data_IF_930713130675
#
_entry.id   IF_930713130675
#
_cell.length_a   1.000
_cell.length_b   1.000
_cell.length_c   1.000
_cell.angle_alpha   90.00
_cell.angle_beta   90.00
_cell.angle_gamma   90.00
#
_symmetry.space_group_name_H-M   'P 1'
#
loop_
_entity.id
_entity.type
_entity.pdbx_description
1 polymer ?
#
# COMPACT_ATOMS: atom_id res chain seq x y z
N UNK A 1 6.53 -33.44 24.03
CA UNK A 1 5.79 -32.67 24.55
C UNK A 1 4.68 -32.39 24.00
N UNK A 2 4.72 -30.87 22.68
CA UNK A 2 3.38 -30.67 22.04
C UNK A 2 2.42 -31.80 21.80
N UNK A 3 3.00 -32.71 20.96
CA UNK A 3 2.35 -33.80 20.49
C UNK A 3 1.46 -34.66 21.42
N UNK A 4 2.47 -34.29 22.63
CA UNK A 4 1.82 -35.20 23.70
C UNK A 4 0.55 -34.40 24.63
N UNK A 5 0.59 -33.05 24.62
CA UNK A 5 -0.68 -32.10 25.17
C UNK A 5 -1.86 -32.28 23.97
N UNK A 6 -1.23 -32.12 23.02
CA UNK A 6 -2.29 -32.12 21.89
C UNK A 6 -3.28 -33.28 22.12
N UNK A 7 -2.56 -34.78 22.50
CA UNK A 7 -3.12 -35.82 22.83
C UNK A 7 -4.39 -36.17 23.98
N UNK A 8 -3.89 -35.17 24.88
CA UNK A 8 -4.47 -35.24 26.17
C UNK A 8 -5.26 -34.67 26.41
N UNK A 9 -5.59 -33.28 25.27
CA UNK A 9 -6.56 -31.97 25.06
C UNK A 9 -7.82 -32.92 24.16
N UNK A 10 -7.33 -33.79 22.74
CA UNK A 10 -8.20 -34.18 22.26
C UNK A 10 -8.99 -35.42 23.00
N UNK A 11 -8.22 -36.40 23.63
CA UNK A 11 -8.42 -37.26 24.63
C UNK A 11 -9.52 -37.27 26.06
N UNK A 12 -9.82 -35.54 25.73
CA UNK A 12 -10.99 -34.50 26.51
C UNK A 12 -9.92 -34.60 28.06
N UNK A 13 -9.18 -34.68 28.16
CA UNK A 13 -8.16 -34.51 29.79
C UNK A 13 -7.38 -33.13 29.62
N UNK A 14 -6.94 -32.58 30.71
CA UNK A 14 -6.86 -31.56 30.99
C UNK A 14 -5.14 -31.57 31.25
N UNK A 15 -4.15 -30.47 30.90
CA UNK A 15 -2.78 -30.19 30.87
C UNK A 15 -3.00 -29.29 32.35
N UNK A 16 -1.75 -30.74 33.20
CA UNK A 16 -1.59 -30.14 34.51
C UNK A 16 0.09 -29.08 34.54
N UNK A 17 0.06 -28.22 34.82
CA UNK A 17 1.47 -27.40 35.01
C UNK A 17 2.70 -28.73 35.68
N UNK A 18 3.67 -29.42 35.12
CA UNK A 18 4.45 -30.01 36.02
C UNK A 18 6.04 -30.28 35.34
N UNK A 19 6.67 -30.59 35.95
CA UNK A 19 8.31 -30.62 35.79
C UNK A 19 8.02 -32.15 34.70
N UNK A 20 9.01 -32.22 34.12
CA UNK A 20 8.78 -33.61 33.42
C UNK A 20 10.24 -33.82 33.46
N UNK A 21 10.82 -35.11 33.49
CA UNK A 21 12.08 -35.54 32.78
C UNK A 21 11.81 -35.97 31.08
N UNK A 22 13.13 -35.49 30.31
CA UNK A 22 13.16 -35.94 29.04
C UNK A 22 14.05 -37.42 29.39
N UNK A 23 13.55 -38.35 28.87
CA UNK A 23 14.54 -40.00 28.64
C UNK A 23 15.20 -39.86 26.82
N UNK A 24 16.42 -39.95 26.56
CA UNK A 24 17.12 -39.53 25.49
C UNK A 24 16.83 -40.84 24.75
N UNK A 25 16.98 -41.98 25.48
CA UNK A 25 16.81 -43.38 24.89
C UNK A 25 15.65 -44.21 24.49
N UNK A 26 14.63 -43.73 25.71
CA UNK A 26 13.08 -44.35 25.15
C UNK A 26 12.26 -43.31 24.23
N UNK A 27 12.50 -41.84 24.17
CA UNK A 27 12.32 -40.34 23.68
C UNK A 27 11.05 -40.22 24.13
N UNK A 28 10.66 -40.36 25.43
CA UNK A 28 9.62 -40.39 26.34
C UNK A 28 9.59 -39.59 27.52
N UNK A 29 8.67 -38.44 27.79
CA UNK A 29 8.80 -37.59 28.66
C UNK A 29 8.00 -37.99 30.23
N UNK A 30 8.31 -38.27 31.18
CA UNK A 30 7.88 -38.48 33.01
C UNK A 30 7.95 -37.13 33.38
N UNK A 31 6.32 -37.29 33.97
CA UNK A 31 6.15 -36.28 34.95
C UNK A 31 7.06 -36.86 36.46
N UNK A 32 7.71 -35.70 36.45
CA UNK A 32 8.87 -35.85 38.19
C UNK A 32 8.18 -35.33 39.36
N UNK A 33 7.24 -33.65 38.92
CA UNK A 33 6.78 -32.71 40.24
C UNK A 33 5.86 -32.34 39.65
N UNK A 34 4.40 -32.38 39.89
CA UNK A 34 3.47 -31.24 40.03
C UNK A 34 3.65 -30.13 40.39
N UNK A 35 3.43 -29.26 40.12
CA UNK A 35 3.44 -27.65 40.42
C UNK A 35 1.62 -27.17 41.15
N UNK A 36 1.72 -27.33 42.33
CA UNK A 36 0.33 -27.65 42.57
C UNK A 36 -0.16 -26.03 42.57
N UNK A 37 0.28 -25.47 42.90
CA UNK A 37 0.14 -24.00 43.00
C UNK A 37 0.62 -22.95 43.03
N UNK A 38 0.01 -21.52 42.78
CA UNK A 38 0.97 -20.44 42.26
C UNK A 38 2.00 -19.69 43.32
N UNK A 39 1.22 -20.14 44.56
CA UNK A 39 1.86 -19.65 45.50
C UNK A 39 3.32 -20.50 45.60
N UNK A 40 3.83 -21.69 44.89
CA UNK A 40 5.15 -21.85 45.08
C UNK A 40 5.82 -21.02 44.24
N UNK A 41 5.90 -20.16 43.78
CA UNK A 41 6.65 -19.28 42.92
C UNK A 41 6.80 -17.96 43.47
N UNK A 42 6.66 -17.91 44.73
CA UNK A 42 6.79 -16.07 45.43
C UNK A 42 6.32 -15.24 44.67
N UNK A 43 4.40 -15.49 44.58
CA UNK A 43 3.40 -14.70 44.08
C UNK A 43 2.99 -13.95 45.45
N UNK A 44 3.37 -13.75 46.72
CA UNK A 44 3.53 -12.79 47.73
C UNK A 44 4.30 -11.43 47.75
N UNK A 45 3.71 -10.65 48.04
CA UNK A 45 3.86 -8.89 48.10
C UNK A 45 5.64 -9.00 49.14
N UNK A 46 6.45 -8.55 48.21
CA UNK A 46 7.40 -8.52 48.72
C UNK A 46 7.86 -7.26 49.81
N UNK A 47 8.71 -7.91 51.43
CA UNK A 47 8.51 -7.24 51.97
C UNK A 47 9.35 -5.33 52.08
N UNK A 48 9.95 -5.76 50.98
CA UNK A 48 11.15 -4.63 51.00
C UNK A 48 10.10 -3.20 50.04
N UNK A 49 8.95 -3.83 49.19
CA UNK A 49 7.92 -2.87 48.47
C UNK A 49 7.11 -2.46 49.12
N UNK A 50 6.79 -1.07 49.03
CA UNK A 50 5.48 -0.15 49.66
C UNK A 50 4.68 -0.59 48.45
N UNK A 51 3.12 -0.53 49.51
CA UNK A 51 1.73 -0.77 48.08
C UNK A 51 2.40 0.36 47.32
N UNK A 52 1.56 0.08 45.82
CA UNK A 52 1.75 0.98 45.21
C UNK A 52 0.17 1.32 44.90
N UNK A 53 0.00 2.16 45.36
CA UNK A 53 -1.75 3.13 45.41
C UNK A 53 -1.82 3.39 44.49
N UNK A 54 -2.80 2.71 43.53
CA UNK A 54 -3.13 3.49 42.49
C UNK A 54 -4.75 4.17 42.63
N UNK A 55 -5.04 5.27 42.44
CA UNK A 55 -6.28 6.21 42.76
C UNK A 55 -7.03 5.78 41.51
N UNK A 56 -8.69 5.84 41.52
CA UNK A 56 -9.52 6.14 40.27
C UNK A 56 -9.50 7.46 40.08
N UNK A 57 -8.98 8.29 40.37
CA UNK A 57 -8.39 9.32 39.53
C UNK A 57 -7.54 9.32 38.44
N UNK A 58 -6.42 9.00 39.11
CA UNK A 58 -5.32 9.02 38.22
C UNK A 58 -5.30 7.78 36.77
N UNK A 59 -6.32 6.60 37.53
CA UNK A 59 -6.82 5.53 36.52
C UNK A 59 -8.04 6.36 35.29
N UNK A 60 -8.41 7.41 35.82
CA UNK A 60 -9.75 7.71 34.53
C UNK A 60 -8.70 9.01 33.83
N UNK A 61 -7.51 9.40 34.59
CA UNK A 61 -6.55 10.84 33.87
C UNK A 61 -6.23 9.92 32.68
N UNK A 62 -5.57 8.98 33.28
CA UNK A 62 -4.84 7.72 31.84
C UNK A 62 -5.36 7.37 31.20
N UNK A 63 -7.23 7.25 31.41
CA UNK A 63 -7.96 6.68 30.17
C UNK A 63 -8.08 7.60 29.07
N UNK A 64 -8.32 8.98 29.83
CA UNK A 64 -8.57 10.03 29.32
C UNK A 64 -7.48 10.65 28.24
N UNK A 65 -6.14 9.90 28.54
CA UNK A 65 -5.01 10.99 28.17
C UNK A 65 -4.35 10.05 26.63
N UNK A 66 -5.03 8.64 26.95
CA UNK A 66 -4.85 7.31 25.76
C UNK A 66 -5.15 7.48 24.27
N UNK A 67 -3.81 7.76 23.82
CA UNK A 67 -4.29 7.69 22.07
C UNK A 67 -4.87 7.13 21.67
N UNK A 68 -5.39 6.89 20.22
CA UNK A 68 -6.32 5.98 19.41
C UNK A 68 -5.61 4.80 19.92
N UNK A 69 -6.07 3.35 20.16
CA UNK A 69 -5.57 2.34 20.09
C UNK A 69 -5.76 1.91 18.71
N UNK A 70 -4.32 0.86 18.34
CA UNK A 70 -4.39 0.59 16.91
C UNK A 70 -5.13 -0.51 16.33
N UNK A 71 -6.39 -1.14 17.20
CA UNK A 71 -7.47 -1.95 16.73
C UNK A 71 -8.55 -1.06 16.31
N UNK A 72 -8.61 -0.10 17.27
CA UNK A 72 -9.59 1.55 17.46
C UNK A 72 -9.11 1.99 15.52
N UNK A 73 -7.99 2.75 15.36
CA UNK A 73 -8.15 3.18 14.56
C UNK A 73 -8.37 2.81 13.09
N UNK A 74 -7.78 1.25 12.92
CA UNK A 74 -7.68 0.18 12.00
C UNK A 74 -9.68 0.03 11.92
N UNK A 75 -10.28 0.12 12.53
CA UNK A 75 -12.22 0.36 12.66
C UNK A 75 -12.36 1.39 12.08
N UNK A 76 -11.52 2.18 12.40
CA UNK A 76 -11.97 3.79 12.18
C UNK A 76 -12.01 3.95 10.43
N UNK A 77 -10.27 3.55 10.18
CA UNK A 77 -9.80 3.50 8.89
C UNK A 77 -10.86 2.91 7.70
N UNK A 78 -10.90 1.37 8.37
CA UNK A 78 -12.12 0.81 7.44
C UNK A 78 -13.17 1.57 7.17
N UNK A 79 -14.28 1.95 8.35
CA UNK A 79 -15.36 2.66 8.44
C UNK A 79 -15.19 3.87 7.91
N UNK A 80 -14.66 4.80 8.40
CA UNK A 80 -14.44 6.09 8.02
C UNK A 80 -13.94 6.21 6.35
N UNK A 81 -12.85 5.91 6.33
CA UNK A 81 -12.03 5.86 4.71
C UNK A 81 -12.12 4.66 3.71
N UNK A 82 -12.77 3.70 4.52
CA UNK A 82 -13.56 3.03 3.12
C UNK A 82 -12.36 1.82 2.75
N UNK A 83 -11.26 1.74 3.59
CA UNK A 83 -9.93 1.08 2.98
C UNK A 83 -10.54 -0.45 3.56
N UNK A 84 -9.37 -1.13 2.89
CA UNK A 84 -9.62 -2.79 2.71
C UNK A 84 -9.49 -3.24 4.26
N UNK A 85 -9.44 -4.06 5.07
CA UNK A 85 -8.98 -4.39 6.67
C UNK A 85 -7.65 -4.67 6.43
N UNK A 86 -6.83 -5.39 5.03
CA UNK A 86 -5.54 -5.38 4.71
C UNK A 86 -4.52 -4.10 5.06
N UNK A 87 -5.36 -2.86 3.92
CA UNK A 87 -4.62 -1.61 3.70
C UNK A 87 -4.38 -0.92 5.42
N UNK A 88 -5.67 -1.21 6.01
CA UNK A 88 -5.86 -0.77 7.33
C UNK A 88 -5.04 -1.12 8.63
N UNK A 89 -4.71 -2.59 8.57
CA UNK A 89 -3.83 -2.93 9.27
C UNK A 89 -2.76 -2.63 8.99
N UNK A 90 -2.02 -2.45 7.58
CA UNK A 90 -0.40 -2.23 7.04
C UNK A 90 -0.26 -1.08 7.52
N UNK A 91 -1.36 -0.31 7.42
CA UNK A 91 -0.93 1.51 8.13
C UNK A 91 -0.98 1.89 8.97
N UNK A 92 -1.43 0.93 9.99
CA UNK A 92 -1.77 1.08 11.62
C UNK A 92 -0.31 0.38 12.37
N UNK A 93 0.15 -0.54 11.54
CA UNK A 93 1.40 -1.42 12.36
C UNK A 93 2.38 -0.26 12.41
N UNK A 94 2.66 0.69 11.70
CA UNK A 94 3.40 1.97 12.16
C UNK A 94 2.58 3.41 12.36
N UNK A 95 2.40 3.96 13.70
CA UNK A 95 2.22 4.76 13.78
C UNK A 95 2.55 6.09 13.22
N UNK A 96 3.84 6.13 12.66
CA UNK A 96 4.26 7.37 11.86
C UNK A 96 3.87 7.37 10.64
N UNK A 97 3.47 6.50 9.70
CA UNK A 97 2.69 5.86 9.06
C UNK A 97 1.56 5.87 8.64
N UNK A 98 0.46 5.71 9.54
CA UNK A 98 -0.90 5.94 9.93
C UNK A 98 -1.75 7.79 10.16
N UNK A 99 -0.22 8.36 10.74
CA UNK A 99 -0.44 9.80 11.08
C UNK A 99 0.25 10.46 9.79
N UNK A 100 1.20 10.07 9.30
CA UNK A 100 1.89 10.78 7.82
C UNK A 100 0.01 10.51 6.43
N UNK A 101 -0.03 9.05 6.59
CA UNK A 101 -1.54 8.59 5.72
C UNK A 101 -2.48 9.97 6.46
N UNK A 102 -3.21 9.93 7.85
CA UNK A 102 -4.16 11.17 7.95
C UNK A 102 -3.95 12.73 7.88
N UNK A 103 -2.76 12.67 7.95
CA UNK A 103 -1.96 14.38 7.66
C UNK A 103 -2.30 14.55 5.69
N UNK A 104 -2.07 13.41 5.04
CA UNK A 104 -2.71 13.48 3.82
C UNK A 104 -4.13 13.21 3.50
N UNK A 105 -4.54 12.54 4.14
CA UNK A 105 -6.36 12.93 3.75
C UNK A 105 -6.97 13.93 4.20
N UNK A 106 -6.10 14.53 5.51
CA UNK A 106 -6.94 15.87 5.67
C UNK A 106 -6.95 17.11 4.39
N UNK A 107 -5.52 16.71 3.30
CA UNK A 107 -5.74 17.85 2.37
C UNK A 107 -6.16 16.90 1.14
N UNK A 108 -6.21 16.00 1.15
CA UNK A 108 -6.85 15.41 -0.32
C UNK A 108 -8.09 14.31 -0.26
N UNK A 109 -9.28 14.46 -0.21
CA UNK A 109 -9.99 13.44 -0.16
C UNK A 109 -10.30 12.51 -0.31
N UNK A 110 -9.23 11.32 -0.71
CA UNK A 110 -8.87 10.19 -1.62
C UNK A 110 -8.02 9.23 -1.28
N UNK A 111 -8.50 8.63 0.34
CA UNK A 111 -7.96 7.59 1.08
C UNK A 111 -7.58 6.64 0.61
N UNK A 112 -8.27 5.90 -0.68
CA UNK A 112 -7.83 4.50 -1.63
C UNK A 112 -6.35 4.91 -2.24
N UNK A 113 -6.71 6.07 -2.90
CA UNK A 113 -5.52 6.77 -3.23
C UNK A 113 -4.12 6.30 -2.86
N UNK A 114 -4.20 7.19 -1.98
CA UNK A 114 -3.35 7.69 -0.65
C UNK A 114 -2.68 6.39 -0.08
N UNK A 115 -3.42 5.68 0.39
CA UNK A 115 -3.11 4.47 1.42
C UNK A 115 -2.38 3.79 0.16
N UNK A 116 -3.10 3.46 -1.27
CA UNK A 116 -2.49 2.66 -2.54
C UNK A 116 -0.82 2.88 -2.46
N UNK A 117 -0.70 4.54 -2.33
CA UNK A 117 0.67 5.19 -3.09
C UNK A 117 1.98 4.66 -1.78
N UNK A 118 1.28 5.58 -0.27
CA UNK A 118 2.05 4.56 0.51
C UNK A 118 2.17 3.30 0.86
N UNK A 119 1.53 2.08 0.54
CA UNK A 119 1.93 1.44 0.95
C UNK A 119 2.59 0.72 -0.50
N UNK A 120 2.40 1.22 -1.54
CA UNK A 120 3.02 0.61 -2.37
C UNK A 120 4.50 1.59 -3.31
N UNK A 121 4.39 2.78 -3.45
CA UNK A 121 5.24 3.19 -3.73
C UNK A 121 6.17 3.87 -2.45
N UNK A 122 5.53 4.38 -1.44
CA UNK A 122 6.92 5.04 -0.55
C UNK A 122 7.19 3.79 0.28
N UNK A 123 7.15 2.75 0.55
CA UNK A 123 7.45 1.83 0.98
C UNK A 123 8.28 0.71 0.23
N UNK A 124 7.97 1.16 -0.99
CA UNK A 124 8.69 0.79 -2.00
C UNK A 124 10.58 1.33 -1.81
N UNK A 125 10.25 2.39 -2.00
CA UNK A 125 11.35 2.95 -1.79
C UNK A 125 12.18 3.09 -0.53
N UNK A 126 11.37 3.03 0.83
CA UNK A 126 12.14 2.95 1.98
C UNK A 126 12.93 1.71 2.22
N UNK A 127 12.03 0.57 1.47
CA UNK A 127 12.62 -0.83 1.52
C UNK A 127 14.19 -0.70 0.70
N UNK A 128 13.94 -0.11 -0.21
CA UNK A 128 14.95 0.16 -1.29
C UNK A 128 16.48 0.69 -0.85
N UNK A 129 16.28 1.65 -0.14
CA UNK A 129 17.10 2.83 0.58
C UNK A 129 17.09 1.70 2.01
N UNK A 130 16.80 0.95 2.38
CA UNK A 130 16.93 0.47 3.85
C UNK A 130 16.60 1.45 5.42
N UNK A 131 15.61 2.42 4.74
CA UNK A 131 15.18 3.06 5.65
C UNK A 131 13.87 3.27 6.60
N UNK A 132 14.01 3.49 7.65
CA UNK A 132 12.48 3.52 8.35
C UNK A 132 11.78 4.99 8.00
N UNK A 133 10.35 4.61 8.00
CA UNK A 133 9.16 5.42 8.17
C UNK A 133 10.10 6.98 8.62
N UNK A 134 10.48 6.70 9.80
CA UNK A 134 10.81 8.37 10.71
C UNK A 134 11.90 8.99 9.88
N UNK A 135 12.75 8.52 8.61
CA UNK A 135 13.31 9.40 7.80
C UNK A 135 12.63 9.47 6.72
N UNK A 136 11.62 9.57 6.65
CA UNK A 136 11.25 9.48 5.06
C UNK A 136 11.46 10.94 4.53
N UNK A 137 11.95 11.25 3.65
CA UNK A 137 12.52 12.48 2.75
C UNK A 137 10.67 13.57 2.50
N UNK A 138 9.94 13.24 2.54
CA UNK A 138 8.82 13.42 1.38
C UNK A 138 7.87 14.32 2.96
N UNK A 139 7.93 15.71 3.00
CA UNK A 139 6.15 16.09 3.42
C UNK A 139 4.98 15.44 3.20
N UNK A 140 4.20 14.93 4.01
CA UNK A 140 2.44 14.80 3.76
C UNK A 140 2.11 15.92 2.40
N UNK A 141 2.62 16.95 2.47
CA UNK A 141 2.42 18.46 1.62
C UNK A 141 2.71 17.91 0.18
N UNK A 142 3.46 17.79 0.15
CA UNK A 142 4.22 17.81 -1.29
C UNK A 142 3.95 16.04 -1.83
N UNK A 143 3.51 15.46 -0.85
CA UNK A 143 3.15 14.08 -1.44
C UNK A 143 1.61 14.24 -2.00
N UNK A 144 0.88 15.11 -0.98
CA UNK A 144 -0.53 15.01 -1.55
C UNK A 144 -0.54 15.92 -2.94
N UNK A 145 0.14 17.08 -3.01
CA UNK A 145 0.29 18.14 -4.30
C UNK A 145 0.62 17.06 -5.19
N UNK A 146 1.41 16.38 -5.31
CA UNK A 146 2.02 15.34 -6.37
C UNK A 146 0.40 14.22 -6.64
N UNK A 147 -0.29 14.00 -5.96
CA UNK A 147 -1.35 13.15 -5.88
C UNK A 147 -2.66 14.22 -6.50
N UNK A 148 -2.38 15.09 -6.46
CA UNK A 148 -3.46 15.75 -6.37
C UNK A 148 -3.48 16.23 -8.65
N UNK A 149 -1.78 16.36 -8.97
CA UNK A 149 -1.85 16.05 -10.14
C UNK A 149 -1.66 14.73 -10.73
N UNK A 150 -2.08 13.99 -10.03
CA UNK A 150 -2.67 12.58 -11.23
C UNK A 150 -4.55 12.73 -11.16
N UNK A 151 -4.79 13.38 -10.17
CA UNK A 151 -5.97 13.27 -9.73
C UNK A 151 -7.06 14.27 -10.82
N UNK A 152 -6.37 15.54 -11.29
CA UNK A 152 -6.98 16.29 -12.11
C UNK A 152 -6.18 16.40 -13.64
N UNK A 153 -5.77 15.21 -13.51
CA UNK A 153 -4.69 14.59 -15.15
C UNK A 153 -3.45 15.29 -15.66
N UNK A 154 -3.18 16.27 -14.84
CA UNK A 154 -1.96 16.70 -15.07
C UNK A 154 -0.90 15.96 -15.44
N UNK A 155 -0.88 14.89 -15.14
CA UNK A 155 0.39 13.72 -14.95
C UNK A 155 -0.09 12.39 -14.99
N UNK A 156 0.15 11.28 -15.95
CA UNK A 156 -0.32 10.03 -15.72
C UNK A 156 0.51 9.30 -14.30
N UNK A 157 0.33 8.40 -14.08
CA UNK A 157 0.53 7.39 -12.58
C UNK A 157 1.98 7.26 -12.91
N UNK A 158 2.73 6.78 -14.04
CA UNK A 158 4.00 6.82 -14.73
C UNK A 158 4.45 7.64 -14.42
N UNK A 159 4.18 9.03 -14.82
CA UNK A 159 5.03 10.46 -14.81
C UNK A 159 5.30 10.38 -12.93
N UNK A 160 3.85 9.81 -12.34
CA UNK A 160 4.43 10.28 -11.19
C UNK A 160 5.13 9.96 -10.42
N UNK A 161 5.49 8.58 -10.21
CA UNK A 161 6.59 7.71 -9.67
C UNK A 161 7.42 8.82 -10.42
N UNK A 162 8.13 8.92 -11.30
CA UNK A 162 9.68 10.16 -11.88
C UNK A 162 9.39 11.40 -11.29
N UNK A 163 8.21 12.35 -10.89
CA UNK A 163 8.60 13.16 -9.98
C UNK A 163 8.51 12.75 -8.41
N UNK A 164 7.91 11.97 -8.22
CA UNK A 164 7.99 11.26 -6.59
C UNK A 164 9.51 10.97 -6.28
N UNK A 165 10.08 10.29 -7.28
CA UNK A 165 11.84 10.00 -7.36
C UNK A 165 12.48 11.55 -7.12
N UNK A 166 11.78 12.34 -8.09
CA UNK A 166 12.74 13.89 -8.09
C UNK A 166 12.24 14.28 -6.63
N UNK A 167 11.42 14.72 -6.30
CA UNK A 167 10.49 15.48 -4.98
C UNK A 167 12.08 14.51 -3.67
N UNK A 168 11.75 12.96 -3.44
CA UNK A 168 12.29 11.87 -2.56
C UNK A 168 13.81 12.53 -2.90
N UNK A 169 14.77 12.81 -3.95
CA UNK A 169 15.98 13.84 -3.93
C UNK A 169 16.36 14.83 -3.81
N UNK A 170 15.35 15.71 -3.36
CA UNK A 170 15.16 17.11 -2.59
C UNK A 170 15.32 18.12 -3.85
N UNK A 171 15.03 17.48 -5.17
CA UNK A 171 15.37 18.59 -6.85
C UNK A 171 14.15 19.40 -6.41
N UNK A 172 12.68 19.54 -5.53
CA UNK A 172 12.19 20.84 -5.37
C UNK A 172 10.47 19.58 -5.30
N UNK A 173 9.53 21.24 -5.63
CA UNK A 173 8.16 20.53 -5.50
C UNK A 173 7.60 19.87 -6.70
N UNK A 174 6.09 19.23 -6.76
CA UNK A 174 5.59 18.48 -7.65
C UNK A 174 5.54 19.31 -8.52
N UNK A 175 4.88 20.57 -8.83
CA UNK A 175 5.02 21.45 -10.17
C UNK A 175 6.27 22.04 -10.40
N UNK A 176 7.25 22.32 -9.96
CA UNK A 176 8.38 22.75 -10.23
C UNK A 176 9.09 21.89 -10.86
N UNK A 177 9.24 20.75 -10.70
CA UNK A 177 9.17 19.39 -11.12
C UNK A 177 9.11 19.22 -12.72
N UNK A 178 7.55 19.30 -12.61
CA UNK A 178 6.57 18.83 -13.68
C UNK A 178 6.96 20.20 -14.36
N UNK A 179 7.01 21.45 -14.27
CA UNK A 179 7.59 22.41 -15.46
C UNK A 179 8.93 22.25 -15.90
N UNK A 180 10.17 22.28 -15.18
CA UNK A 180 11.66 21.94 -15.61
C UNK A 180 11.51 20.79 -16.65
N UNK A 181 10.84 19.45 -16.38
CA UNK A 181 11.24 18.59 -17.10
C UNK A 181 9.93 18.35 -18.46
N UNK A 182 9.39 19.51 -18.37
CA UNK A 182 8.33 19.11 -19.67
C UNK A 182 7.15 18.12 -19.11
N UNK A 183 6.65 17.76 -18.19
CA UNK A 183 5.81 16.40 -17.62
C UNK A 183 4.46 16.20 -18.04
N UNK A 184 3.97 17.83 -18.24
CA UNK A 184 2.75 17.68 -18.65
C UNK A 184 1.91 17.06 -19.46
N UNK A 185 0.68 16.18 -18.88
CA UNK A 185 0.15 15.60 -19.75
C UNK A 185 -0.16 16.47 -21.34
N UNK A 186 -0.38 15.87 -22.48
CA UNK A 186 -0.76 16.56 -23.46
C UNK A 186 -2.01 15.93 -23.80
N UNK A 187 -2.90 16.78 -23.68
CA UNK A 187 -4.48 16.68 -24.05
C UNK A 187 -5.28 17.47 -24.87
N UNK A 188 -4.20 18.06 -26.19
CA UNK A 188 -4.43 18.51 -26.87
C UNK A 188 -4.84 17.48 -28.15
N UNK A 189 -6.23 17.57 -28.43
CA UNK A 189 -6.72 16.66 -29.75
C UNK A 189 -6.26 16.65 -30.67
N UNK A 190 -5.89 17.79 -31.12
CA UNK A 190 -5.19 17.83 -32.69
C UNK A 190 -4.12 17.63 -32.61
N UNK A 191 -3.16 17.77 -31.43
CA UNK A 191 -2.19 17.42 -31.66
C UNK A 191 -2.03 15.55 -31.44
N UNK A 192 -2.35 15.16 -30.89
CA UNK A 192 -3.06 13.47 -30.20
C UNK A 192 -3.33 12.70 -31.43
N UNK A 193 -4.49 13.84 -32.30
CA UNK A 193 -5.13 13.12 -33.75
C UNK A 193 -3.57 12.38 -34.58
N UNK A 194 -3.06 13.79 -34.67
CA UNK A 194 -2.23 13.43 -35.69
C UNK A 194 -0.83 12.42 -35.79
N UNK A 195 -0.34 12.61 -34.02
CA UNK A 195 0.33 11.73 -33.70
C UNK A 195 0.09 9.87 -33.80
N UNK A 196 -1.71 9.86 -33.66
CA UNK A 196 -2.32 8.71 -33.81
C UNK A 196 -2.14 8.57 -35.13
N UNK A 197 -2.65 9.19 -36.08
CA UNK A 197 -2.58 8.91 -37.75
C UNK A 197 -0.93 8.74 -37.75
N UNK A 198 0.05 9.38 -37.94
CA UNK A 198 1.54 9.14 -37.52
C UNK A 198 1.93 7.53 -37.14
N UNK A 199 1.61 6.92 -36.13
CA UNK A 199 1.53 5.65 -35.98
C UNK A 199 1.06 4.91 -36.84
N UNK A 200 -0.11 4.71 -36.86
CA UNK A 200 -1.13 4.30 -38.19
C UNK A 200 -0.25 3.44 -39.47
N UNK A 201 -0.14 4.77 -39.74
CA UNK A 201 0.81 5.18 -41.29
C UNK A 201 1.90 4.57 -41.54
N UNK A 202 2.99 4.58 -40.40
CA UNK A 202 3.74 4.14 -39.95
C UNK A 202 3.99 2.39 -39.47
N UNK A 203 2.72 2.20 -39.37
CA UNK A 203 2.96 0.84 -39.30
C UNK A 203 1.51 -0.47 -40.03
N UNK A 204 1.52 -0.31 -41.12
CA UNK A 204 0.83 -0.82 -42.22
C UNK A 204 0.56 -2.62 -41.76
N UNK A 205 1.28 -2.76 -41.71
CA UNK A 205 1.31 -4.46 -41.17
C UNK A 205 0.97 -4.85 -39.56
N UNK A 206 0.66 -3.53 -38.69
CA UNK A 206 -0.03 -3.51 -38.07
C UNK A 206 -1.52 -3.55 -38.17
N UNK A 207 -1.97 -2.75 -38.86
CA UNK A 207 -3.61 -2.21 -39.14
C UNK A 207 -3.83 -3.64 -39.96
N UNK A 208 -3.59 -4.32 -40.57
CA UNK A 208 -3.86 -5.52 -41.28
C UNK A 208 -4.13 -6.86 -40.39
N UNK A 209 -3.12 -6.75 -39.69
CA UNK A 209 -2.88 -7.83 -38.17
C UNK A 209 -4.56 -7.43 -37.63
N UNK A 210 -4.66 -5.99 -37.65
CA UNK A 210 -5.87 -5.89 -36.44
C UNK A 210 -7.32 -6.28 -37.13
N UNK A 211 -7.51 -5.79 -38.52
CA UNK A 211 -8.43 -5.76 -39.68
C UNK A 211 -8.65 -7.82 -39.84
N UNK A 212 -7.51 -8.57 -40.04
CA UNK A 212 -7.65 -9.81 -39.98
C UNK A 212 -7.85 -10.35 -38.59
N UNK A 213 -8.15 -9.99 -37.52
CA UNK A 213 -8.05 -10.50 -36.31
C UNK A 213 -9.70 -10.34 -36.07
N UNK A 214 -9.89 -11.69 -35.55
CA UNK A 214 -11.66 -11.68 -34.74
C UNK A 214 -11.93 -10.65 -33.63
N UNK A 215 -13.02 -9.87 -33.55
CA UNK A 215 -13.52 -8.72 -32.92
C UNK A 215 -13.01 -8.95 -31.11
N UNK A 216 -13.31 -10.57 -31.12
CA UNK A 216 -12.78 -11.07 -29.73
C UNK A 216 -11.41 -10.48 -28.94
N UNK A 217 -10.67 -10.42 -30.32
CA UNK A 217 -9.41 -10.55 -30.13
C UNK A 217 -8.30 -9.31 -30.50
N UNK A 218 -9.42 -8.42 -31.15
CA UNK A 218 -9.22 -7.24 -31.50
C UNK A 218 -8.27 -6.17 -30.10
N UNK A 219 -9.02 -5.77 -29.04
CA UNK A 219 -8.65 -5.41 -27.49
C UNK A 219 -6.86 -5.59 -27.83
N UNK A 220 -6.17 -6.74 -27.93
CA UNK A 220 -5.07 -7.08 -27.54
C UNK A 220 -3.99 -6.63 -28.54
N UNK A 221 -4.85 -6.62 -29.90
CA UNK A 221 -3.87 -5.70 -30.84
C UNK A 221 -4.00 -3.99 -30.85
N UNK A 222 -4.84 -3.68 -30.31
CA UNK A 222 -4.82 -2.04 -29.73
C UNK A 222 -3.35 -1.82 -29.16
N UNK A 223 -3.30 -2.75 -27.91
CA UNK A 223 -2.17 -2.78 -27.44
C UNK A 223 -0.80 -2.35 -28.19
N UNK A 224 -0.20 -2.85 -28.99
CA UNK A 224 0.74 -2.58 -30.06
C UNK A 224 0.59 -1.05 -30.29
N UNK A 225 -0.59 -0.42 -30.99
CA UNK A 225 -0.12 0.65 -31.15
C UNK A 225 -0.33 1.54 -30.05
N UNK A 226 -0.91 1.40 -29.11
CA UNK A 226 -0.95 2.18 -27.95
C UNK A 226 0.46 2.62 -27.24
N UNK A 227 1.52 0.87 -27.40
CA UNK A 227 2.74 1.39 -26.87
C UNK A 227 3.46 1.79 -27.95
N UNK A 228 3.03 2.28 -29.20
CA UNK A 228 3.99 2.76 -29.96
C UNK A 228 3.87 4.37 -29.77
N UNK A 229 2.88 4.83 -30.02
CA UNK A 229 1.93 6.17 -29.17
C UNK A 229 2.36 6.50 -27.91
N UNK A 230 2.55 5.84 -26.80
CA UNK A 230 2.59 6.12 -25.44
C UNK A 230 4.63 5.75 -25.88
N UNK A 231 5.32 5.60 -26.26
CA UNK A 231 6.45 5.54 -26.47
C UNK A 231 7.13 7.22 -27.31
N UNK A 232 6.71 7.59 -28.45
CA UNK A 232 6.69 8.50 -28.96
C UNK A 232 6.34 9.73 -28.54
N UNK A 233 5.03 9.82 -27.73
CA UNK A 233 4.81 10.99 -26.14
C UNK A 233 5.42 10.76 -25.63
N UNK A 234 6.51 10.22 -25.11
CA UNK A 234 7.24 9.82 -23.70
C UNK A 234 6.58 9.49 -22.73
N UNK A 235 5.09 9.13 -22.87
CA UNK A 235 4.40 8.84 -21.58
C UNK A 235 3.85 9.86 -21.39
N UNK A 236 3.59 10.80 -21.83
CA UNK A 236 2.61 12.16 -21.85
C UNK A 236 1.16 12.06 -22.46
N UNK A 237 0.76 11.54 -23.57
CA UNK A 237 -0.35 11.01 -24.16
C UNK A 237 -1.11 10.53 -22.89
N UNK A 238 -2.42 11.63 -23.40
CA UNK A 238 -3.56 10.42 -22.22
C UNK A 238 -3.89 9.62 -22.61
N UNK A 239 -3.77 7.97 -21.93
CA UNK A 239 -4.40 6.85 -22.41
C UNK A 239 -5.81 6.49 -23.20
N UNK A 240 -6.56 7.19 -22.11
CA UNK A 240 -8.09 7.36 -22.56
C UNK A 240 -8.21 7.77 -23.81
N UNK A 241 -7.92 9.10 -23.83
CA UNK A 241 -8.14 10.04 -25.36
C UNK A 241 -7.59 9.51 -26.69
N UNK A 242 -6.39 9.28 -26.61
CA UNK A 242 -5.84 8.15 -27.04
C UNK A 242 -5.98 6.61 -28.30
N UNK A 243 -7.15 6.25 -26.83
CA UNK A 243 -7.26 4.77 -27.07
C UNK A 243 -9.09 5.34 -28.02
N UNK A 244 -9.67 6.04 -27.98
CA UNK A 244 -10.68 6.70 -28.49
C UNK A 244 -10.37 7.26 -29.81
N UNK A 245 -9.31 8.21 -30.04
CA UNK A 245 -9.21 8.58 -31.30
C UNK A 245 -8.49 7.45 -32.00
N UNK A 246 -7.55 6.43 -31.56
CA UNK A 246 -6.74 5.22 -32.11
C UNK A 246 -8.36 4.46 -32.91
N UNK A 247 -9.35 4.55 -31.98
CA UNK A 247 -10.26 3.48 -32.42
C UNK A 247 -11.54 4.36 -33.71
N UNK A 248 -11.49 5.34 -33.54
CA UNK A 248 -12.16 6.18 -34.23
C UNK A 248 -11.39 6.39 -35.88
N UNK A 249 -10.04 6.36 -35.59
CA UNK A 249 -9.38 6.57 -37.23
C UNK A 249 -9.07 5.28 -37.60
N UNK A 250 -8.85 4.40 -36.74
CA UNK A 250 -8.60 2.64 -37.28
C UNK A 250 -10.36 2.34 -38.27
N UNK A 251 -11.56 2.81 -37.20
CA UNK A 251 -13.00 2.95 -38.09
C UNK A 251 -12.90 3.50 -39.04
N UNK A 252 -13.04 4.77 -39.28
CA UNK A 252 -12.66 5.45 -40.45
C UNK A 252 -11.67 4.34 -41.78
N UNK A 253 -10.64 3.95 -41.18
CA UNK A 253 -10.06 3.30 -42.37
C UNK A 253 -10.57 1.94 -43.04
N UNK A 254 -11.23 1.20 -41.83
CA UNK A 254 -11.65 0.54 -42.62
C UNK A 254 -13.18 0.81 -43.19
N UNK A 255 -13.76 1.63 -43.05
CA UNK A 255 -15.24 1.74 -43.61
C UNK A 255 -14.66 3.16 -45.25
N UNK A 256 -13.93 2.92 -45.54
CA UNK A 256 -12.97 3.38 -46.78
C UNK A 256 -12.61 2.15 -47.86
#
# INVERSE_FOLDING_TARGET
EVARQIRVIEDGGEIRQETRLYNGLTRKSQPMRSKEEANDYRYFPCPDLLPVIVSDELVEHLKRSLPELPDNKKQRFMSAYGLSEYDSNALVDNSLMSDFFEACVKRLDSPKVIANWILGEITSKLNQENIGFENIPISSADFTDLLKRISDKTISSKIAKEVLNSIWLGEGNADSIIEKKGLSQISDEGFLDKLVAEVIDSNPNMLEDYIKTDQSKRKKKLGGFMGQIMKKSKGQANPQQVNEILLRQIQEIIEK
#
